data_IF_326334565376
#
_entry.id   IF_326334565376
#
_cell.length_a   1.000
_cell.length_b   1.000
_cell.length_c   1.000
_cell.angle_alpha   90.00
_cell.angle_beta   90.00
_cell.angle_gamma   90.00
#
_symmetry.space_group_name_H-M   'P 1'
#
loop_
_entity.id
_entity.type
_entity.pdbx_description
1 polymer ?
#
# COMPACT_ATOMS: atom_id res chain seq x y z
N UNK A 1 0.66 -31.38 -32.41
CA UNK A 1 0.26 -30.72 -31.07
C UNK A 1 1.07 -29.60 -31.10
N UNK A 2 0.47 -27.73 -30.65
CA UNK A 2 1.05 -27.37 -30.18
C UNK A 2 0.75 -26.95 -28.75
N UNK A 3 1.76 -27.12 -27.83
CA UNK A 3 1.54 -27.18 -26.40
C UNK A 3 2.37 -25.59 -26.27
N UNK A 4 1.43 -25.31 -25.65
CA UNK A 4 1.61 -23.96 -24.95
C UNK A 4 2.23 -23.88 -23.33
N UNK A 5 3.49 -23.20 -23.91
CA UNK A 5 4.24 -22.46 -22.29
C UNK A 5 3.65 -21.88 -22.39
N UNK A 6 2.62 -21.86 -21.01
CA UNK A 6 2.18 -20.96 -20.30
C UNK A 6 3.82 -20.64 -18.99
N UNK A 7 4.27 -19.49 -19.65
CA UNK A 7 5.21 -18.89 -18.89
C UNK A 7 4.91 -18.56 -17.45
N UNK A 8 4.39 -19.74 -16.59
CA UNK A 8 4.25 -19.21 -14.97
C UNK A 8 4.94 -17.87 -15.04
N UNK A 9 4.52 -17.22 -14.70
CA UNK A 9 5.47 -15.23 -14.26
C UNK A 9 6.14 -15.61 -12.61
N UNK A 10 7.27 -15.28 -12.90
CA UNK A 10 8.00 -15.39 -11.73
C UNK A 10 7.46 -15.57 -10.31
N UNK A 11 7.08 -16.31 -9.30
CA UNK A 11 6.78 -16.07 -8.07
C UNK A 11 7.38 -15.48 -7.58
N UNK A 12 8.03 -13.75 -7.93
CA UNK A 12 8.79 -13.03 -7.54
C UNK A 12 7.93 -12.72 -5.87
N UNK A 13 8.65 -12.35 -4.84
CA UNK A 13 8.28 -12.61 -3.64
C UNK A 13 8.73 -10.17 -3.97
N UNK A 14 7.38 -9.73 -3.85
CA UNK A 14 7.26 -8.08 -3.74
C UNK A 14 7.81 -8.07 -2.60
N UNK A 15 7.31 -8.20 -1.73
CA UNK A 15 7.55 -8.42 0.26
C UNK A 15 6.06 -7.88 0.66
N UNK A 16 6.31 -7.18 1.87
CA UNK A 16 5.01 -7.05 2.69
C UNK A 16 5.39 -5.00 3.40
N UNK A 17 3.81 -4.82 2.89
CA UNK A 17 3.86 -3.19 3.75
C UNK A 17 3.14 -3.76 5.21
N UNK A 18 3.52 -2.97 6.04
CA UNK A 18 3.45 -2.71 7.57
C UNK A 18 2.52 -1.24 7.88
N UNK A 19 1.17 -1.41 8.50
CA UNK A 19 0.44 -0.83 8.55
C UNK A 19 -0.39 -0.55 10.12
N UNK A 20 -0.44 0.44 10.67
CA UNK A 20 -1.37 0.66 11.74
C UNK A 20 -2.64 1.54 11.23
N UNK A 21 -3.67 1.26 12.01
CA UNK A 21 -4.90 1.91 11.52
C UNK A 21 -5.66 2.14 12.64
N UNK A 22 -6.52 3.34 13.18
CA UNK A 22 -7.40 3.64 14.49
C UNK A 22 -8.36 4.28 13.66
N UNK A 23 -9.63 4.53 14.78
CA UNK A 23 -10.47 4.91 13.86
C UNK A 23 -11.10 6.19 15.51
N UNK A 24 -10.93 7.39 15.63
CA UNK A 24 -11.16 7.82 16.51
C UNK A 24 -12.79 8.24 16.58
N UNK A 25 -13.50 8.07 16.81
CA UNK A 25 -15.05 8.14 17.04
C UNK A 25 -15.72 9.15 17.28
N UNK A 26 -14.97 9.98 18.73
CA UNK A 26 -15.17 11.14 19.22
C UNK A 26 -15.11 12.43 17.70
N UNK A 27 -14.11 12.54 16.84
CA UNK A 27 -13.89 13.65 15.81
C UNK A 27 -14.44 12.93 14.71
N UNK A 28 -14.70 11.63 13.69
CA UNK A 28 -15.08 11.16 12.98
C UNK A 28 -13.72 11.03 11.96
N UNK A 29 -12.73 10.54 12.82
CA UNK A 29 -10.78 10.02 11.85
C UNK A 29 -11.01 9.32 12.25
N UNK A 30 -10.27 8.85 10.72
CA UNK A 30 -9.38 7.33 10.61
C UNK A 30 -8.15 7.72 10.54
N UNK A 31 -7.40 7.39 11.06
CA UNK A 31 -5.60 7.60 11.42
C UNK A 31 -5.17 6.22 11.06
N UNK A 32 -4.18 6.72 9.77
CA UNK A 32 -3.58 5.49 8.60
C UNK A 32 -1.84 5.90 9.12
N UNK A 33 -1.40 4.86 9.56
CA UNK A 33 0.07 5.37 9.89
C UNK A 33 0.76 4.13 8.54
N UNK A 34 1.44 4.62 7.66
CA UNK A 34 2.37 3.63 6.81
C UNK A 34 3.50 3.71 8.12
N UNK A 35 3.74 2.37 8.29
CA UNK A 35 5.47 1.96 9.42
C UNK A 35 5.96 1.93 7.85
N UNK A 36 6.61 0.53 7.76
CA UNK A 36 7.38 -0.11 7.01
C UNK A 36 7.39 -0.57 5.60
N UNK A 37 8.57 -0.96 4.60
CA UNK A 37 8.11 -2.24 4.15
C UNK A 37 9.43 -2.96 4.45
N UNK A 38 8.66 -4.41 4.08
CA UNK A 38 9.86 -5.09 4.22
C UNK A 38 9.76 -6.15 2.81
N UNK A 39 11.52 -6.71 2.99
CA UNK A 39 11.77 -7.84 2.00
C UNK A 39 11.61 -6.93 0.67
N UNK A 40 11.10 -5.93 0.76
CA UNK A 40 10.87 -5.26 -0.94
C UNK A 40 11.46 -5.32 -2.30
N UNK A 41 11.45 -6.20 -3.04
CA UNK A 41 12.36 -6.02 -4.29
C UNK A 41 11.10 -5.61 -5.45
N UNK A 42 12.07 -4.93 -6.27
CA UNK A 42 11.46 -4.33 -7.44
C UNK A 42 12.28 -4.67 -9.12
N UNK A 43 11.71 -4.72 -9.94
CA UNK A 43 12.17 -5.05 -11.40
C UNK A 43 13.03 -4.14 -11.52
N UNK A 44 14.16 -4.77 -11.99
CA UNK A 44 15.60 -3.65 -12.78
C UNK A 44 14.80 -2.29 -13.47
N UNK A 45 13.61 -2.98 -14.03
CA UNK A 45 13.04 -1.56 -14.73
C UNK A 45 12.94 -0.58 -14.64
N UNK A 46 12.54 -0.22 -12.78
CA UNK A 46 13.04 0.78 -11.58
C UNK A 46 13.48 1.75 -11.61
N UNK A 47 14.91 0.98 -12.57
CA UNK A 47 15.83 1.62 -12.33
C UNK A 47 16.68 0.98 -10.76
N UNK A 48 18.45 1.40 -11.22
CA UNK A 48 19.08 0.58 -9.92
C UNK A 48 19.19 1.22 -8.05
N UNK A 49 18.26 2.64 -8.27
CA UNK A 49 18.42 3.09 -7.16
C UNK A 49 17.24 4.26 -6.87
N UNK A 50 15.71 3.37 -7.31
CA UNK A 50 14.72 4.44 -7.81
C UNK A 50 14.50 5.09 -6.02
N UNK A 51 13.96 5.84 -5.95
CA UNK A 51 12.92 7.06 -4.73
C UNK A 51 11.69 5.59 -4.91
N UNK A 52 11.47 5.18 -3.60
CA UNK A 52 10.45 4.33 -3.50
C UNK A 52 9.03 5.70 -2.32
N UNK A 53 7.77 5.07 -2.79
CA UNK A 53 6.74 6.09 -2.38
C UNK A 53 5.76 5.04 -1.95
N UNK A 54 4.68 4.84 -0.93
CA UNK A 54 3.50 4.36 -0.94
C UNK A 54 2.26 5.63 -0.95
N UNK A 55 1.32 4.88 -2.17
CA UNK A 55 -0.03 5.45 -2.24
C UNK A 55 -0.87 5.24 -1.73
N UNK A 56 -1.68 5.79 -0.86
CA UNK A 56 -3.29 5.35 -0.35
C UNK A 56 -4.35 6.02 -1.20
N UNK A 57 -4.83 4.87 -1.32
CA UNK A 57 -6.28 5.74 -1.48
C UNK A 57 -7.59 4.55 -0.36
N UNK A 58 -8.46 5.24 -0.40
CA UNK A 58 -10.06 5.01 -0.12
C UNK A 58 -10.92 4.55 -0.74
N UNK A 59 -11.52 3.74 -1.49
CA UNK A 59 -12.40 3.01 -2.50
C UNK A 59 -13.75 3.43 -2.37
N UNK A 60 -13.89 4.94 -1.83
CA UNK A 60 -14.92 5.37 -1.60
C UNK A 60 -15.57 6.04 -2.89
N UNK A 61 -16.94 6.57 -2.68
CA UNK A 61 -17.56 6.91 -4.42
C UNK A 61 -16.61 8.22 -5.05
N UNK A 62 -15.92 9.03 -3.91
CA UNK A 62 -15.46 10.49 -4.16
C UNK A 62 -13.97 9.36 -3.09
N UNK A 63 -13.27 8.71 -4.37
CA UNK A 63 -11.78 8.50 -3.85
C UNK A 63 -10.94 9.39 -2.74
N UNK A 64 -10.50 9.10 -1.87
CA UNK A 64 -9.84 9.79 -1.14
C UNK A 64 -7.96 9.22 -1.19
N UNK A 65 -7.32 10.41 -1.85
CA UNK A 65 -5.96 9.59 -1.96
C UNK A 65 -4.51 10.53 -1.04
N UNK A 66 -3.53 9.62 -0.43
CA UNK A 66 -2.60 10.21 -0.06
C UNK A 66 -1.36 9.63 -0.39
N UNK A 67 -0.25 9.91 -0.10
CA UNK A 67 0.96 10.15 -0.64
C UNK A 67 2.48 9.60 0.53
N UNK A 68 3.01 9.38 0.58
CA UNK A 68 4.07 9.23 1.81
C UNK A 68 5.21 9.85 1.38
N UNK A 69 6.21 10.61 1.89
CA UNK A 69 7.02 11.26 1.02
C UNK A 69 8.14 9.94 0.47
N UNK A 70 9.17 10.30 -0.33
CA UNK A 70 9.66 9.20 -1.53
C UNK A 70 11.41 9.17 -0.49
N UNK A 71 11.39 7.63 -0.90
CA UNK A 71 12.36 7.01 0.45
C UNK A 71 13.59 6.36 -0.60
N UNK A 72 14.87 6.45 -0.40
CA UNK A 72 15.75 5.82 -1.28
C UNK A 72 15.43 3.98 -0.68
N UNK A 73 15.45 3.76 -2.16
CA UNK A 73 14.77 2.37 -2.24
C UNK A 73 15.96 1.94 -1.85
N UNK A 74 15.46 0.56 -0.73
CA UNK A 74 16.22 -0.54 -0.20
C UNK A 74 15.50 -1.51 0.44
N UNK A 75 15.46 -2.79 0.68
CA UNK A 75 14.81 -4.02 0.69
C UNK A 75 13.75 -3.82 1.78
N UNK A 76 14.21 -2.92 3.07
CA UNK A 76 13.33 -2.51 4.25
C UNK A 76 13.67 -1.36 4.87
N UNK A 77 12.03 -0.68 4.55
CA UNK A 77 12.36 1.07 4.41
C UNK A 77 11.13 1.60 4.83
N UNK A 78 11.91 2.35 6.13
CA UNK A 78 11.01 3.15 7.19
C UNK A 78 10.19 4.25 6.57
N UNK A 79 8.67 4.60 6.82
CA UNK A 79 8.09 6.14 6.13
C UNK A 79 7.67 6.33 7.79
N UNK A 80 7.38 5.83 9.00
CA UNK A 80 6.80 6.25 9.74
C UNK A 80 5.96 7.57 9.92
N UNK A 81 4.86 7.35 8.58
CA UNK A 81 4.06 8.70 8.23
C UNK A 81 2.66 8.46 8.72
N UNK A 82 1.96 9.17 9.47
CA UNK A 82 0.50 8.96 9.57
C UNK A 82 -0.55 9.66 8.74
N UNK A 83 -2.09 9.74 8.13
CA UNK A 83 -2.54 10.13 7.75
C UNK A 83 -3.75 10.49 8.18
N UNK A 84 -4.38 11.67 8.35
CA UNK A 84 -5.67 11.72 9.12
C UNK A 84 -7.18 12.19 7.97
N UNK A 85 -7.84 11.53 8.25
CA UNK A 85 -9.54 12.08 7.39
C UNK A 85 -10.69 11.94 8.18
N UNK A 86 -11.33 13.21 8.20
CA UNK A 86 -12.41 13.21 8.82
C UNK A 86 -13.67 12.65 7.69
N UNK A 87 -13.86 11.46 8.21
CA UNK A 87 -14.34 10.16 7.18
C UNK A 87 -15.34 9.31 8.26
N UNK A 88 -16.61 9.68 8.17
CA UNK A 88 -17.75 8.19 9.09
C UNK A 88 -17.22 7.40 9.22
N UNK A 89 -17.34 6.48 10.18
CA UNK A 89 -16.92 4.50 10.08
C UNK A 89 -18.10 3.70 8.94
N UNK A 90 -19.05 4.57 9.21
CA UNK A 90 -20.07 3.21 8.19
C UNK A 90 -19.85 3.79 7.13
N UNK A 91 -19.36 4.96 6.00
CA UNK A 91 -18.44 4.51 5.16
C UNK A 91 -17.16 4.13 5.10
N UNK A 92 -16.31 4.18 5.47
CA UNK A 92 -15.17 3.34 5.75
C UNK A 92 -15.47 1.68 5.76
N UNK A 93 -15.89 1.38 6.87
CA UNK A 93 -16.96 -0.14 6.83
C UNK A 93 -16.83 -1.06 5.62
N UNK A 94 -17.44 -0.34 4.88
CA UNK A 94 -17.80 -0.66 3.11
C UNK A 94 -17.34 -0.78 2.22
N UNK A 95 -15.95 -0.22 2.52
CA UNK A 95 -14.93 0.08 1.22
C UNK A 95 -13.45 -0.40 1.52
N UNK A 96 -12.24 -0.84 0.66
CA UNK A 96 -11.36 -0.99 0.44
C UNK A 96 -9.90 0.44 1.12
N UNK A 97 -9.54 0.00 1.97
CA UNK A 97 -7.57 0.80 1.54
C UNK A 97 -6.44 0.28 1.04
N UNK A 98 -6.07 0.15 -0.13
CA UNK A 98 -5.77 0.38 -1.32
C UNK A 98 -4.20 0.59 -1.31
N UNK A 99 -2.97 0.10 -1.36
CA UNK A 99 -1.96 0.74 -1.07
C UNK A 99 -1.51 0.53 -2.65
N UNK A 100 -0.29 1.34 -3.36
CA UNK A 100 0.00 1.31 -4.48
C UNK A 100 1.78 1.73 -4.15
N UNK A 101 2.67 0.84 -3.80
CA UNK A 101 4.32 0.89 -3.86
C UNK A 101 4.68 1.29 -5.38
N UNK A 102 4.85 2.73 -5.33
CA UNK A 102 5.64 3.12 -6.74
C UNK A 102 6.93 3.73 -6.39
N UNK A 103 7.94 3.43 -7.90
CA UNK A 103 9.00 4.41 -7.64
C UNK A 103 8.67 5.95 -8.41
N UNK A 104 9.06 6.81 -7.72
CA UNK A 104 9.15 8.36 -8.13
C UNK A 104 10.26 8.56 -9.14
N UNK A 105 11.31 8.01 -9.04
CA UNK A 105 12.69 8.97 -9.85
C UNK A 105 12.63 7.40 -10.13
N UNK A 106 13.62 7.28 -11.08
CA UNK A 106 13.93 7.92 -12.34
C UNK A 106 12.55 8.66 -13.59
N UNK A 107 11.66 7.75 -13.57
CA UNK A 107 10.16 7.61 -13.67
C UNK A 107 9.24 6.50 -12.71
N UNK A 108 7.78 7.08 -12.58
CA UNK A 108 6.83 6.69 -11.93
C UNK A 108 6.44 5.17 -12.07
N UNK A 109 6.59 4.25 -11.57
CA UNK A 109 6.07 2.93 -11.74
C UNK A 109 5.61 2.17 -10.68
N UNK A 110 4.41 1.11 -10.74
CA UNK A 110 3.77 0.59 -9.32
C UNK A 110 4.56 -0.47 -9.41
N UNK A 111 5.47 -0.70 -8.47
CA UNK A 111 6.07 -1.73 -8.17
C UNK A 111 4.98 -3.42 -7.77
N UNK A 112 4.26 -2.88 -7.06
CA UNK A 112 3.09 -3.61 -6.45
C UNK A 112 1.72 -3.07 -5.91
N UNK A 113 1.35 -3.65 -5.25
CA UNK A 113 -0.27 -3.55 -4.57
C UNK A 113 -0.48 -4.26 -3.37
N UNK A 114 -1.18 -3.60 -2.27
CA UNK A 114 -1.47 -4.86 -1.29
C UNK A 114 -3.31 -3.44 -1.26
N UNK A 115 -4.02 -4.28 -0.13
CA UNK A 115 -5.21 -3.52 0.35
C UNK A 115 -5.75 -4.58 1.53
N UNK A 116 -6.27 -3.50 2.33
CA UNK A 116 -7.26 -4.17 3.14
C UNK A 116 -8.79 -3.62 3.44
N UNK A 117 -9.81 -5.12 3.64
CA UNK A 117 -10.95 -4.64 4.04
C UNK A 117 -11.03 -3.61 5.00
N UNK A 118 -11.87 -2.45 5.73
CA UNK A 118 -11.84 -1.96 6.46
C UNK A 118 -13.51 -2.11 6.90
N UNK A 119 -13.52 -3.13 7.01
CA UNK A 119 -15.03 -3.39 8.32
C UNK A 119 -15.17 -3.56 9.31
N UNK A 120 -13.58 -4.27 9.97
CA UNK A 120 -13.08 -4.41 11.12
C UNK A 120 -12.80 -3.16 12.03
N UNK A 121 -12.63 -1.91 10.90
CA UNK A 121 -12.27 -0.46 11.49
C UNK A 121 -12.82 -0.22 13.09
N UNK A 122 -11.92 -0.27 14.12
CA UNK A 122 -12.41 -0.02 15.46
C UNK A 122 -11.72 1.08 15.61
N UNK A 123 -12.05 1.58 17.04
CA UNK A 123 -11.04 2.52 17.54
C UNK A 123 -10.32 2.05 18.28
N UNK A 124 -10.01 0.72 18.50
CA UNK A 124 -8.49 -0.38 19.04
C UNK A 124 -7.23 -0.31 17.85
N UNK A 125 -6.06 0.88 18.32
CA UNK A 125 -5.20 0.44 17.15
C UNK A 125 -4.79 -1.02 16.73
N UNK A 126 -4.95 -1.17 15.10
CA UNK A 126 -4.74 -2.65 14.43
C UNK A 126 -3.32 -2.34 13.64
N UNK A 127 -2.66 -3.96 14.06
CA UNK A 127 -1.44 -3.76 13.15
C UNK A 127 -1.49 -4.65 11.97
N UNK A 128 -1.30 -4.39 10.97
CA UNK A 128 -1.42 -4.99 9.73
C UNK A 128 -0.22 -5.52 8.87
N UNK A 129 0.26 -6.76 8.74
CA UNK A 129 0.90 -7.12 7.63
C UNK A 129 0.48 -7.66 6.31
N UNK A 130 0.93 -6.53 5.33
CA UNK A 130 -0.17 -7.17 4.02
C UNK A 130 1.08 -7.18 2.98
N UNK A 131 0.78 -8.54 2.17
CA UNK A 131 1.62 -9.20 1.28
C UNK A 131 1.81 -8.63 0.10
N UNK A 132 2.30 -7.49 -0.98
CA UNK A 132 2.40 -6.95 -1.86
C UNK A 132 2.27 -8.11 -2.82
N UNK A 133 1.41 -7.43 -3.87
CA UNK A 133 1.09 -8.41 -5.09
C UNK A 133 1.26 -7.65 -6.07
N UNK A 134 1.56 -8.11 -7.37
CA UNK A 134 1.77 -7.60 -8.46
C UNK A 134 1.13 -7.07 -8.89
N UNK A 135 1.51 -5.60 -9.32
CA UNK A 135 0.38 -4.49 -10.51
C UNK A 135 -1.12 -5.40 -10.78
N UNK A 136 -2.32 -4.85 -10.62
CA UNK A 136 -3.26 -5.29 -11.44
C UNK A 136 -2.77 -4.92 -13.02
N UNK A 137 -3.12 -5.51 -14.01
CA UNK A 137 -3.01 -5.42 -15.06
C UNK A 137 -3.93 -4.28 -16.27
#
# INVERSE_FOLDING_TARGET
SIDTITLSGDERDFGRLNVKLCYVSSVEQIWITVLHCKDLSWPSSCGENPRICVKGTLTLPKPVHFKSSAKEGCNDIEFMETFVFAIKLQSLQAVRLVFKIQTQTPRKKTIGECSLALRELSSEESNHWLDISPPSK
#
